data_IF_446571503754
#
_entry.id   IF_446571503754
#
_cell.length_a   1.000
_cell.length_b   1.000
_cell.length_c   1.000
_cell.angle_alpha   90.00
_cell.angle_beta   90.00
_cell.angle_gamma   90.00
#
_symmetry.space_group_name_H-M   'P 1'
#
loop_
_entity.id
_entity.type
_entity.pdbx_description
1 polymer ?
#
# COMPACT_ATOMS: atom_id res chain seq x y z
N UNK A 1 1.49 -2.25 -30.34
CA UNK A 1 1.37 -3.47 -30.14
C UNK A 1 1.69 -3.28 -28.58
N UNK A 2 1.27 -4.64 -27.90
CA UNK A 2 1.11 -4.80 -26.51
C UNK A 2 1.90 -5.90 -26.39
N UNK A 3 3.48 -5.25 -25.83
CA UNK A 3 4.49 -6.57 -25.42
C UNK A 3 3.58 -7.46 -24.33
N UNK A 4 3.54 -8.72 -24.53
CA UNK A 4 3.47 -9.78 -23.57
C UNK A 4 4.63 -10.28 -23.55
N UNK A 5 4.94 -10.71 -21.91
CA UNK A 5 6.61 -11.48 -21.23
C UNK A 5 5.58 -12.83 -20.90
N UNK A 6 6.39 -13.45 -20.18
CA UNK A 6 5.86 -14.50 -19.01
C UNK A 6 7.39 -14.40 -18.38
N UNK A 7 6.87 -14.29 -16.91
CA UNK A 7 7.68 -15.07 -16.04
C UNK A 7 6.82 -15.82 -15.21
N UNK A 8 8.11 -16.57 -14.92
CA UNK A 8 8.16 -18.22 -13.88
C UNK A 8 8.37 -17.08 -12.20
N UNK A 9 7.51 -17.42 -11.20
CA UNK A 9 7.68 -17.11 -10.06
C UNK A 9 8.60 -18.29 -9.46
N UNK A 10 9.17 -17.38 -8.63
CA UNK A 10 10.51 -18.01 -7.60
C UNK A 10 10.24 -18.21 -6.07
N UNK A 11 10.72 -19.10 -5.73
CA UNK A 11 10.34 -19.44 -4.52
C UNK A 11 10.57 -18.62 -3.56
N UNK A 12 9.49 -17.44 -2.83
CA UNK A 12 9.95 -16.18 -1.75
C UNK A 12 9.04 -14.94 -3.12
N UNK A 13 8.75 -15.14 -4.03
CA UNK A 13 7.72 -14.22 -4.95
C UNK A 13 6.58 -13.58 -4.66
N UNK A 14 6.20 -12.76 -4.38
CA UNK A 14 4.96 -12.00 -4.37
C UNK A 14 4.53 -11.34 -5.37
N UNK A 15 2.76 -11.43 -5.48
CA UNK A 15 2.11 -10.73 -7.11
C UNK A 15 2.96 -9.12 -6.87
N UNK A 16 2.79 -8.52 -5.94
CA UNK A 16 3.73 -7.46 -5.47
C UNK A 16 4.67 -6.55 -6.20
N UNK A 17 5.39 -7.69 -5.40
CA UNK A 17 7.42 -8.02 -6.10
C UNK A 17 7.39 -8.09 -7.52
N UNK A 18 6.41 -8.83 -8.14
CA UNK A 18 6.92 -9.34 -9.23
C UNK A 18 5.96 -8.27 -10.31
N UNK A 19 4.90 -7.39 -10.19
CA UNK A 19 3.89 -6.13 -10.63
C UNK A 19 4.86 -5.00 -10.19
N UNK A 20 5.47 -5.44 -9.29
CA UNK A 20 6.41 -3.44 -9.01
C UNK A 20 7.60 -3.78 -9.99
N UNK A 21 8.33 -4.99 -9.98
CA UNK A 21 9.18 -5.22 -11.47
C UNK A 21 9.04 -5.01 -12.60
N UNK A 22 8.04 -5.14 -12.80
CA UNK A 22 7.23 -4.96 -14.05
C UNK A 22 6.45 -3.27 -14.43
N UNK A 23 6.64 -2.65 -13.65
CA UNK A 23 6.15 -1.72 -13.39
C UNK A 23 4.18 -1.82 -14.08
N UNK A 24 4.21 -2.48 -13.22
CA UNK A 24 2.40 -2.94 -13.35
C UNK A 24 1.66 -3.00 -12.02
N UNK A 25 0.32 -2.71 -12.14
CA UNK A 25 -0.58 -2.68 -10.87
C UNK A 25 -1.15 -4.39 -10.89
N UNK A 26 -0.77 -4.61 -9.55
CA UNK A 26 -1.46 -5.84 -8.98
C UNK A 26 -3.10 -6.63 -9.80
N UNK A 27 -4.17 -5.02 -9.66
CA UNK A 27 -4.93 -5.71 -10.80
C UNK A 27 -4.72 -5.76 -11.79
N UNK A 28 -3.89 -5.03 -12.77
CA UNK A 28 -3.62 -5.48 -13.93
C UNK A 28 -3.27 -6.87 -14.14
N UNK A 29 -1.77 -7.16 -13.75
CA UNK A 29 -1.59 -8.56 -13.04
C UNK A 29 -2.39 -9.71 -13.15
N UNK A 30 -3.11 -9.70 -12.14
CA UNK A 30 -4.45 -10.66 -11.95
C UNK A 30 -5.52 -10.81 -12.75
N UNK A 31 -5.91 -9.86 -13.44
CA UNK A 31 -6.63 -9.87 -14.90
C UNK A 31 -5.66 -10.34 -16.19
N UNK A 32 -4.57 -10.25 -16.06
CA UNK A 32 -3.81 -11.28 -17.40
C UNK A 32 -3.95 -12.48 -17.51
N UNK A 33 -3.93 -12.97 -16.13
CA UNK A 33 -3.74 -14.34 -15.42
C UNK A 33 -4.69 -15.11 -14.48
N UNK A 34 -5.88 -13.95 -14.72
CA UNK A 34 -7.25 -14.70 -14.13
C UNK A 34 -7.01 -15.01 -12.83
N UNK A 35 -6.35 -14.24 -11.82
CA UNK A 35 -6.31 -14.82 -10.68
C UNK A 35 -7.22 -13.92 -9.87
N UNK A 36 -7.92 -14.94 -9.18
CA UNK A 36 -8.77 -14.10 -7.80
C UNK A 36 -8.66 -13.39 -6.81
N UNK A 37 -7.25 -14.19 -5.99
CA UNK A 37 -6.23 -13.75 -4.97
C UNK A 37 -4.78 -13.65 -5.35
N UNK A 38 -4.44 -12.92 -4.29
CA UNK A 38 -2.81 -12.47 -4.54
C UNK A 38 -1.87 -13.27 -4.46
N UNK A 39 -2.64 -14.57 -3.69
CA UNK A 39 -1.76 -16.10 -3.86
C UNK A 39 -0.82 -16.36 -5.21
N UNK A 40 -0.28 -16.63 -5.10
CA UNK A 40 0.96 -17.13 -6.07
C UNK A 40 2.04 -18.17 -5.88
N UNK A 41 1.93 -19.46 -6.67
CA UNK A 41 2.87 -20.43 -6.47
C UNK A 41 4.13 -20.80 -6.52
N UNK A 42 5.24 -21.14 -6.28
CA UNK A 42 6.57 -21.42 -7.45
C UNK A 42 6.37 -22.03 -8.49
N UNK A 43 7.25 -21.82 -9.61
CA UNK A 43 7.35 -22.37 -10.67
C UNK A 43 5.73 -21.71 -11.62
N UNK A 44 4.99 -21.39 -10.95
CA UNK A 44 3.72 -20.55 -11.44
C UNK A 44 3.91 -19.55 -12.44
N UNK A 45 3.59 -19.29 -13.68
CA UNK A 45 3.59 -18.91 -14.88
C UNK A 45 3.09 -17.97 -15.15
N UNK A 46 3.21 -16.35 -15.38
CA UNK A 46 2.40 -15.48 -15.05
C UNK A 46 2.47 -14.68 -16.46
N UNK A 47 1.71 -14.52 -17.02
CA UNK A 47 1.56 -13.26 -18.66
C UNK A 47 1.71 -11.45 -17.75
N UNK A 48 2.61 -11.17 -18.11
CA UNK A 48 3.06 -10.02 -18.34
C UNK A 48 2.71 -9.38 -19.50
N UNK A 49 1.47 -8.09 -19.49
CA UNK A 49 1.48 -7.60 -20.73
C UNK A 49 2.42 -5.90 -20.72
N UNK A 50 2.90 -5.64 -21.13
CA UNK A 50 3.64 -4.36 -21.40
C UNK A 50 3.09 -3.67 -21.87
N UNK A 51 1.73 -2.80 -21.45
CA UNK A 51 1.07 -1.63 -22.21
C UNK A 51 1.88 -0.45 -22.73
N UNK A 52 2.52 -0.08 -23.66
CA UNK A 52 3.30 1.22 -23.70
C UNK A 52 2.51 1.87 -23.41
N UNK A 53 2.75 2.90 -22.07
CA UNK A 53 2.21 3.37 -21.34
C UNK A 53 2.03 4.88 -22.10
N UNK A 54 0.77 5.02 -22.75
CA UNK A 54 0.44 6.88 -23.30
C UNK A 54 0.29 7.46 -22.14
N UNK A 55 0.93 8.27 -21.77
CA UNK A 55 0.86 9.40 -21.18
C UNK A 55 -0.20 9.60 -21.07
N UNK A 56 -1.63 9.95 -20.40
CA UNK A 56 -2.59 10.51 -20.36
C UNK A 56 -2.57 11.22 -19.45
N UNK A 57 -3.28 12.58 -19.12
CA UNK A 57 -3.21 13.86 -18.12
C UNK A 57 -4.54 13.12 -17.51
N UNK A 58 -5.72 12.90 -16.14
CA UNK A 58 -6.63 12.69 -16.08
C UNK A 58 -7.82 12.88 -16.28
N UNK A 59 -8.50 11.81 -16.65
CA UNK A 59 -10.10 12.06 -17.01
C UNK A 59 -10.49 10.54 -16.50
N UNK A 60 -11.62 9.94 -15.78
CA UNK A 60 -12.76 9.04 -15.62
C UNK A 60 -12.63 8.27 -16.60
N UNK A 61 -13.20 7.01 -16.18
CA UNK A 61 -13.64 6.16 -14.84
C UNK A 61 -13.94 4.58 -15.29
N UNK A 62 -13.94 3.40 -14.49
CA UNK A 62 -13.83 3.48 -13.06
C UNK A 62 -13.28 2.23 -12.24
N UNK A 63 -13.30 1.86 -11.39
CA UNK A 63 -14.02 0.63 -10.19
C UNK A 63 -12.88 1.08 -8.31
N UNK A 64 -14.07 1.09 -7.68
CA UNK A 64 -13.68 0.88 -6.58
C UNK A 64 -12.60 2.01 -5.87
N UNK A 65 -12.49 3.42 -6.00
CA UNK A 65 -12.45 3.73 -4.62
C UNK A 65 -12.80 5.51 -4.67
N UNK A 66 -13.53 6.42 -4.27
CA UNK A 66 -14.42 7.26 -4.43
C UNK A 66 -13.03 7.83 -3.62
N UNK A 67 -12.38 8.89 -4.49
CA UNK A 67 -11.64 10.57 -3.62
C UNK A 67 -12.43 10.87 -3.09
N UNK A 68 -13.01 11.02 -1.69
CA UNK A 68 -14.21 12.15 -1.05
C UNK A 68 -13.50 13.03 -0.16
N UNK A 69 -12.07 12.94 0.10
CA UNK A 69 -11.40 14.32 0.48
C UNK A 69 -9.85 14.13 0.17
N UNK A 70 -8.86 15.51 0.01
CA UNK A 70 -7.70 15.44 -0.44
C UNK A 70 -7.19 16.43 0.55
N UNK A 71 -5.38 15.45 1.50
CA UNK A 71 -5.36 16.53 2.54
C UNK A 71 -3.58 16.14 2.59
N UNK A 72 -3.05 17.28 2.90
CA UNK A 72 -2.01 17.32 3.16
C UNK A 72 -1.12 17.34 4.46
N UNK A 73 -0.20 16.15 4.71
CA UNK A 73 -0.53 15.71 6.46
C UNK A 73 1.25 15.92 6.69
N UNK A 74 1.68 16.11 7.62
CA UNK A 74 3.08 15.55 8.23
C UNK A 74 3.39 14.23 8.19
N UNK A 75 3.81 13.57 7.50
CA UNK A 75 4.20 11.78 7.31
C UNK A 75 5.26 11.55 8.18
N UNK A 76 5.78 10.73 9.20
CA UNK A 76 6.71 10.35 9.58
C UNK A 76 6.47 8.64 9.73
N UNK A 77 7.34 8.04 9.85
CA UNK A 77 7.35 5.70 9.73
C UNK A 77 7.68 5.46 11.03
N UNK A 78 6.84 4.49 11.28
CA UNK A 78 7.32 3.63 12.56
C UNK A 78 7.40 1.78 12.17
N UNK A 79 8.24 1.47 12.73
CA UNK A 79 7.63 0.19 12.58
C UNK A 79 7.15 -0.75 14.46
N UNK A 80 7.00 -1.90 13.96
CA UNK A 80 6.44 -2.80 15.28
C UNK A 80 7.51 -3.64 16.24
N UNK A 81 8.64 -3.30 15.88
CA UNK A 81 9.29 -3.92 16.91
C UNK A 81 10.19 -3.38 17.56
N UNK A 82 9.44 -2.85 18.73
CA UNK A 82 9.78 -2.54 19.51
C UNK A 82 9.78 -3.14 20.86
N UNK A 83 11.07 -2.77 22.11
CA UNK A 83 10.32 -3.66 23.31
C UNK A 83 9.04 -3.68 23.68
N UNK A 84 8.43 -4.87 24.69
CA UNK A 84 7.31 -4.86 24.70
C UNK A 84 6.27 -3.98 23.94
N UNK A 85 6.20 -3.84 22.88
CA UNK A 85 5.31 -3.75 22.00
C UNK A 85 5.19 -5.23 21.03
N UNK A 86 3.36 -4.85 21.43
CA UNK A 86 2.30 -5.80 20.84
C UNK A 86 2.65 -6.18 19.41
N UNK A 87 2.52 -5.48 18.81
CA UNK A 87 2.19 -5.37 17.37
C UNK A 87 0.82 -5.18 16.90
N UNK A 88 0.43 -4.82 17.93
CA UNK A 88 -1.52 -4.99 17.24
C UNK A 88 -1.68 -3.21 17.49
N UNK A 89 -2.59 -3.13 16.32
CA UNK A 89 -2.85 -1.46 16.49
C UNK A 89 -4.30 -0.93 17.25
N UNK A 90 -4.58 -0.20 17.21
CA UNK A 90 -5.97 0.48 17.65
C UNK A 90 -7.34 -0.52 17.48
N UNK A 91 -7.42 -0.79 15.42
CA UNK A 91 -8.42 -1.23 15.18
C UNK A 91 -8.16 -3.08 15.21
N UNK A 92 -7.14 -3.67 16.11
CA UNK A 92 -6.74 -5.20 16.16
C UNK A 92 -5.89 -5.80 15.18
N UNK A 93 -5.38 -4.77 14.41
CA UNK A 93 -4.48 -5.42 13.03
C UNK A 93 -3.42 -5.78 14.06
N UNK A 94 -2.38 -6.93 13.64
CA UNK A 94 -1.32 -7.99 13.86
C UNK A 94 -0.58 -7.53 12.99
N UNK A 95 0.38 -6.52 13.12
CA UNK A 95 1.48 -6.23 12.00
C UNK A 95 2.63 -6.87 12.25
N UNK A 96 3.08 -8.37 13.02
CA UNK A 96 3.86 -8.91 13.21
C UNK A 96 3.56 -10.23 12.43
N UNK A 97 2.07 -10.56 12.27
CA UNK A 97 1.83 -12.11 11.94
C UNK A 97 1.27 -11.24 9.93
N UNK A 98 1.10 -9.96 9.72
CA UNK A 98 0.99 -9.27 8.83
C UNK A 98 2.46 -8.08 8.48
N UNK A 99 3.43 -8.26 8.08
CA UNK A 99 4.04 -7.58 8.05
C UNK A 99 4.38 -6.75 6.66
N UNK A 100 3.65 -6.56 5.35
CA UNK A 100 3.20 -6.76 3.97
C UNK A 100 2.13 -5.39 4.43
N UNK A 101 0.93 -5.60 5.54
CA UNK A 101 0.04 -4.71 5.25
C UNK A 101 0.73 -3.55 5.57
N UNK A 102 -0.10 -2.66 5.29
CA UNK A 102 -0.08 -1.06 4.98
C UNK A 102 -1.09 0.03 5.75
N UNK A 103 -0.39 -0.32 7.00
CA UNK A 103 -1.61 0.64 7.64
C UNK A 103 -0.61 2.41 8.32
N UNK A 104 -1.62 3.57 8.60
CA UNK A 104 -0.91 4.14 9.30
C UNK A 104 -1.55 4.28 10.85
N UNK A 105 -1.12 4.92 11.74
CA UNK A 105 -1.52 5.79 12.68
C UNK A 105 -2.10 7.05 12.41
N UNK A 106 -3.53 7.77 12.89
CA UNK A 106 -4.07 8.88 12.34
C UNK A 106 -4.38 9.58 13.97
N UNK A 107 -5.10 10.90 13.50
CA UNK A 107 -5.58 11.50 14.49
C UNK A 107 -7.50 10.78 13.98
N UNK A 108 -8.04 10.11 14.98
CA UNK A 108 -9.51 9.90 14.54
C UNK A 108 -10.82 10.70 13.95
N UNK A 109 -9.84 11.86 14.75
CA UNK A 109 -11.05 13.72 14.62
C UNK A 109 -10.87 14.21 12.72
N UNK A 110 -9.56 13.60 12.35
CA UNK A 110 -9.29 13.78 11.00
C UNK A 110 -9.88 13.50 9.47
N UNK A 111 -9.43 11.44 10.15
CA UNK A 111 -9.10 10.54 9.51
C UNK A 111 -10.22 9.70 10.67
N UNK A 112 -10.97 8.97 10.00
CA UNK A 112 -11.82 8.01 11.13
C UNK A 112 -11.17 6.74 11.11
N UNK A 113 -10.79 5.71 11.97
CA UNK A 113 -10.77 4.59 11.99
C UNK A 113 -10.87 3.39 11.48
N UNK A 114 -10.20 2.84 10.25
CA UNK A 114 -10.86 1.71 9.43
C UNK A 114 -10.92 2.25 7.90
N UNK A 115 -11.14 3.59 7.63
CA UNK A 115 -10.90 4.09 6.37
C UNK A 115 -9.65 3.85 5.96
N UNK A 116 -9.97 3.79 4.53
CA UNK A 116 -8.93 3.25 3.06
C UNK A 116 -8.79 4.46 2.76
N UNK A 117 -7.21 4.87 2.81
CA UNK A 117 -6.55 5.98 2.31
C UNK A 117 -5.07 5.81 1.07
N UNK A 118 -5.11 6.29 0.19
CA UNK A 118 -4.11 6.18 -0.12
C UNK A 118 -3.03 7.63 -0.28
N UNK A 119 -2.16 6.96 0.26
CA UNK A 119 -0.76 7.89 0.34
C UNK A 119 0.03 7.72 -0.37
N UNK A 120 0.39 9.53 -0.66
CA UNK A 120 1.68 9.75 -1.55
C UNK A 120 2.99 9.09 -1.33
N UNK A 121 3.48 8.04 -2.06
CA UNK A 121 4.71 7.58 -2.35
C UNK A 121 4.77 6.37 -1.71
N UNK A 122 3.44 5.78 -0.68
CA UNK A 122 3.40 5.05 0.41
C UNK A 122 2.76 3.67 -0.15
N UNK A 123 1.45 4.33 -0.88
CA UNK A 123 0.70 3.42 -1.68
C UNK A 123 -1.26 3.20 -1.16
N UNK A 124 -1.88 2.42 -1.18
CA UNK A 124 -2.53 2.00 -0.26
C UNK A 124 -2.68 1.86 0.91
N UNK A 125 -3.49 2.38 1.91
CA UNK A 125 -3.02 1.57 3.29
C UNK A 125 -4.43 1.89 3.99
N UNK A 126 -4.58 1.39 5.50
CA UNK A 126 -6.06 1.80 6.12
C UNK A 126 -5.25 2.47 7.40
N UNK A 127 -6.31 2.96 7.63
CA UNK A 127 -6.32 3.87 8.78
C UNK A 127 -6.71 3.19 10.25
N UNK A 128 -5.87 2.36 10.74
CA UNK A 128 -5.40 1.48 11.44
C UNK A 128 -4.98 1.38 12.85
N UNK A 129 -4.72 2.52 13.33
CA UNK A 129 -4.19 2.83 14.09
C UNK A 129 -4.07 4.64 15.25
N UNK A 130 -3.40 4.72 16.10
CA UNK A 130 -3.70 5.77 16.95
C UNK A 130 -2.30 5.89 17.48
N UNK A 131 -1.84 7.36 17.36
CA UNK A 131 -0.57 7.57 18.36
C UNK A 131 -0.81 8.97 19.32
N UNK A 132 -0.29 8.69 20.46
CA UNK A 132 -0.08 9.86 21.25
C UNK A 132 0.20 11.46 20.79
N UNK A 133 1.35 11.20 20.29
CA UNK A 133 1.56 12.34 19.40
C UNK A 133 1.39 12.77 17.36
N UNK A 134 -0.23 11.90 17.58
CA UNK A 134 -0.60 12.05 15.98
C UNK A 134 -2.19 12.69 16.44
N UNK A 135 -1.69 13.88 15.88
CA UNK A 135 -2.84 15.11 16.19
C UNK A 135 -3.37 15.79 14.84
N UNK A 136 -4.04 16.49 14.98
CA UNK A 136 -4.39 16.98 13.09
C UNK A 136 -3.63 16.22 12.26
N UNK A 137 -3.60 17.07 11.43
CA UNK A 137 -2.42 16.52 9.71
C UNK A 137 -1.46 16.25 10.04
N UNK A 138 -1.07 15.54 11.04
CA UNK A 138 0.01 14.61 10.95
C UNK A 138 -0.43 12.70 11.12
N UNK A 139 0.52 12.04 10.35
CA UNK A 139 0.49 10.98 10.29
C UNK A 139 1.40 9.59 10.69
N UNK A 140 1.23 8.50 10.96
CA UNK A 140 2.82 7.89 11.36
C UNK A 140 2.45 6.65 9.85
N UNK A 141 3.21 6.59 8.89
CA UNK A 141 3.09 5.12 8.51
C UNK A 141 3.91 3.86 9.09
N UNK A 142 3.29 2.75 8.39
CA UNK A 142 3.92 1.52 9.19
C UNK A 142 5.11 1.03 8.11
N UNK A 143 5.98 0.32 8.48
CA UNK A 143 7.03 -0.31 7.99
C UNK A 143 7.29 -1.45 8.72
N UNK A 144 7.73 -2.78 8.39
CA UNK A 144 8.03 -4.32 8.89
C UNK A 144 9.57 -3.80 9.32
N UNK A 145 10.24 -3.21 7.94
CA UNK A 145 11.56 -2.99 8.13
C UNK A 145 11.86 -1.58 8.68
N UNK A 146 13.07 -1.14 9.86
CA UNK A 146 13.67 -0.09 10.04
C UNK A 146 14.16 0.45 9.15
N UNK A 147 15.16 -0.28 8.27
CA UNK A 147 15.84 0.46 7.18
C UNK A 147 14.75 1.20 6.42
N UNK A 148 13.61 0.80 5.73
CA UNK A 148 12.72 1.32 5.14
C UNK A 148 11.87 2.51 5.72
N UNK A 149 11.75 2.34 6.94
CA UNK A 149 10.87 3.33 8.04
C UNK A 149 12.22 4.74 8.00
N UNK A 150 13.33 4.12 8.21
CA UNK A 150 14.59 5.53 7.82
C UNK A 150 14.61 6.32 6.39
N UNK A 151 14.36 5.25 5.22
CA UNK A 151 14.48 6.06 4.31
C UNK A 151 12.95 6.28 3.69
N UNK A 152 11.76 6.38 4.64
CA UNK A 152 10.52 7.13 3.97
C UNK A 152 10.89 8.36 4.47
N UNK A 153 11.75 8.60 5.94
CA UNK A 153 12.23 9.78 6.30
C UNK A 153 10.81 10.61 7.21
N UNK A 154 10.69 11.80 7.40
CA UNK A 154 9.98 12.72 7.89
C UNK A 154 9.44 13.81 6.67
N UNK A 155 8.37 13.58 6.29
CA UNK A 155 7.64 14.57 4.72
C UNK A 155 6.61 14.92 4.42
N UNK A 156 6.15 16.13 3.96
CA UNK A 156 4.76 16.47 3.48
C UNK A 156 4.22 15.50 2.78
N UNK A 157 2.96 14.79 2.80
CA UNK A 157 2.60 14.10 1.48
C UNK A 157 1.11 14.48 1.47
N UNK A 158 0.63 14.24 0.30
CA UNK A 158 -0.61 14.22 -0.07
C UNK A 158 -0.94 13.02 0.63
N UNK A 159 -2.56 13.00 1.22
CA UNK A 159 -3.31 12.09 1.23
C UNK A 159 -4.57 11.74 0.69
N UNK A 160 -5.58 10.77 -0.13
CA UNK A 160 -6.95 10.65 -0.26
C UNK A 160 -7.69 9.83 0.27
N UNK A 161 -8.82 10.39 0.77
CA UNK A 161 -9.35 9.25 1.75
C UNK A 161 -10.55 9.11 1.06
N UNK A 162 -10.77 7.50 0.95
CA UNK A 162 -11.17 6.82 -0.09
C UNK A 162 -12.54 6.63 0.77
N UNK A 163 -14.01 6.24 0.10
CA UNK A 163 -14.84 5.82 0.59
C UNK A 163 -15.88 5.01 -0.67
#
# INVERSE_FOLDING_TARGET
MAASSMHTVKKGETLYKIAKSYNVSISNLKSWNNLKTDTIKPNQKLKITKQASKTKNPSRSNSEDNVVKEIVVSASAFTASCNGCTGITSTGINLKKNPDIKVIAVDPKVIKLGTKVHVEGYGYAIAGDTGGNIKGNKIDVFFSSKSDAYKWGRKNVTIKILE
#
